data_IF_723818440971
#
_entry.id   IF_723818440971
#
_cell.length_a   1.000
_cell.length_b   1.000
_cell.length_c   1.000
_cell.angle_alpha   90.00
_cell.angle_beta   90.00
_cell.angle_gamma   90.00
#
_symmetry.space_group_name_H-M   'P 1'
#
loop_
_entity.id
_entity.type
_entity.pdbx_description
1 polymer ?
#
# COMPACT_ATOMS: atom_id res chain seq x y z
N UNK A 1 -15.00 13.63 32.86
CA UNK A 1 -14.73 14.57 31.80
C UNK A 1 -15.30 14.88 30.51
N UNK A 2 -16.50 15.33 29.87
CA UNK A 2 -16.34 15.04 28.87
C UNK A 2 -15.79 15.93 27.62
N UNK A 3 -14.90 15.61 26.88
CA UNK A 3 -14.19 15.70 26.18
C UNK A 3 -14.73 16.22 24.89
N UNK A 4 -15.43 17.74 24.79
CA UNK A 4 -16.09 17.97 23.36
C UNK A 4 -15.53 18.64 22.52
N UNK A 5 -15.39 17.34 21.03
CA UNK A 5 -14.75 17.54 20.12
C UNK A 5 -15.64 18.55 19.58
N UNK A 6 -15.23 19.91 19.14
CA UNK A 6 -15.72 20.85 18.21
C UNK A 6 -15.99 19.78 17.01
N UNK A 7 -17.41 19.59 16.35
CA UNK A 7 -17.15 19.70 15.29
C UNK A 7 -16.69 20.26 14.28
N UNK A 8 -16.00 20.10 13.35
CA UNK A 8 -15.03 20.98 12.29
C UNK A 8 -16.09 21.19 11.32
N UNK A 9 -16.73 21.99 11.62
CA UNK A 9 -17.17 22.62 9.96
C UNK A 9 -16.98 21.97 8.87
N UNK A 10 -16.53 21.57 8.08
CA UNK A 10 -16.51 21.37 6.61
C UNK A 10 -14.83 21.79 5.92
N UNK A 11 -14.49 22.54 6.87
CA UNK A 11 -13.29 23.38 5.95
C UNK A 11 -11.90 22.23 5.99
N UNK A 12 -11.61 21.56 4.65
CA UNK A 12 -10.54 21.28 4.70
C UNK A 12 -9.43 21.79 4.76
N UNK A 13 -8.44 20.70 5.56
CA UNK A 13 -7.19 21.87 5.69
C UNK A 13 -6.23 21.83 5.15
N UNK A 14 -6.39 21.90 3.64
CA UNK A 14 -5.49 22.73 2.28
C UNK A 14 -6.54 24.34 2.61
N UNK A 15 -7.60 24.85 3.22
CA UNK A 15 -7.46 25.67 3.37
C UNK A 15 -7.60 26.61 4.52
N UNK A 16 -7.06 27.84 4.21
CA UNK A 16 -6.60 29.06 5.50
C UNK A 16 -6.94 30.39 5.14
N UNK A 17 -8.34 30.37 6.11
CA UNK A 17 -9.10 31.92 5.50
C UNK A 17 -9.83 31.91 4.61
N UNK A 18 -10.34 30.62 4.05
CA UNK A 18 -11.01 30.40 2.86
C UNK A 18 -10.11 30.49 1.52
N UNK A 19 -9.22 30.52 1.66
CA UNK A 19 -8.39 30.43 0.61
C UNK A 19 -7.23 28.89 0.37
N UNK A 20 -7.45 28.71 -1.00
CA UNK A 20 -6.37 27.05 -1.27
C UNK A 20 -5.51 27.86 -0.76
N UNK A 21 -4.43 26.63 -0.18
CA UNK A 21 -3.19 26.45 0.62
C UNK A 21 -2.14 25.22 -0.06
N UNK A 22 -1.12 25.21 0.13
CA UNK A 22 -0.49 23.89 -0.38
C UNK A 22 0.25 23.81 1.07
N UNK A 23 0.03 22.27 1.60
CA UNK A 23 0.59 21.73 2.91
C UNK A 23 1.81 20.66 2.20
N UNK A 24 2.59 20.56 3.32
CA UNK A 24 3.87 19.41 3.26
C UNK A 24 2.65 18.30 3.85
N UNK A 25 2.42 16.87 3.16
CA UNK A 25 1.58 16.08 3.07
C UNK A 25 1.79 15.11 2.46
N UNK A 26 1.84 13.78 2.79
CA UNK A 26 2.28 12.30 2.90
C UNK A 26 1.03 12.15 1.55
N UNK A 27 1.79 11.68 0.18
CA UNK A 27 0.86 11.13 -1.08
C UNK A 27 1.55 10.00 -1.68
N UNK A 28 0.20 9.50 -1.97
CA UNK A 28 0.45 8.28 -2.40
C UNK A 28 -0.41 8.15 -3.97
N UNK A 29 0.01 8.13 -4.95
CA UNK A 29 -0.44 7.57 -6.14
C UNK A 29 -0.24 6.18 -6.50
N UNK A 30 -1.58 5.40 -6.89
CA UNK A 30 -1.54 3.46 -6.59
C UNK A 30 -2.49 3.62 -7.90
N UNK A 31 -1.83 2.53 -9.12
CA UNK A 31 -2.32 1.75 -9.81
C UNK A 31 -2.16 0.87 -9.91
N UNK A 32 -3.51 -0.19 -10.64
CA UNK A 32 -4.18 -1.97 -10.62
C UNK A 32 -3.15 -2.27 -12.23
N UNK A 33 -2.48 -2.96 -11.54
CA UNK A 33 -1.01 -3.61 -12.57
C UNK A 33 -2.28 -3.92 -13.58
N UNK A 34 -1.68 -3.75 -14.79
CA UNK A 34 -2.67 -4.44 -16.06
C UNK A 34 -3.96 -4.08 -16.09
N UNK A 35 -4.40 -3.15 -15.18
CA UNK A 35 -6.10 -2.90 -15.44
C UNK A 35 -6.52 -2.93 -17.01
N UNK A 36 -5.90 -1.90 -17.35
CA UNK A 36 -6.20 -1.65 -18.81
C UNK A 36 -6.14 -2.83 -19.87
N UNK A 37 -4.99 -3.06 -19.47
CA UNK A 37 -5.65 -5.00 -20.57
C UNK A 37 -6.37 -5.96 -20.42
N UNK A 38 -6.96 -6.09 -19.08
CA UNK A 38 -7.78 -6.45 -18.59
C UNK A 38 -9.37 -5.87 -19.16
N UNK A 39 -9.10 -4.70 -19.14
CA UNK A 39 -10.61 -3.97 -19.55
C UNK A 39 -10.86 -4.07 -20.49
N UNK A 40 -9.97 -3.81 -21.52
CA UNK A 40 -10.38 -4.24 -23.27
C UNK A 40 -10.18 -5.80 -23.32
N UNK A 41 -9.62 -6.71 -22.53
CA UNK A 41 -10.14 -8.11 -22.35
C UNK A 41 -11.73 -8.42 -22.65
N UNK A 42 -12.10 -7.93 -21.30
CA UNK A 42 -13.31 -8.12 -21.08
C UNK A 42 -14.32 -7.10 -21.78
N UNK A 43 -14.18 -6.19 -22.75
CA UNK A 43 -15.21 -5.88 -23.61
C UNK A 43 -15.63 -6.84 -24.95
N UNK A 44 -13.70 -7.44 -25.15
CA UNK A 44 -13.71 -8.56 -26.56
C UNK A 44 -14.86 -9.70 -25.76
N UNK A 45 -14.64 -9.88 -24.78
CA UNK A 45 -15.17 -11.36 -24.36
C UNK A 45 -17.27 -11.07 -23.45
N UNK A 46 -16.96 -10.15 -23.62
CA UNK A 46 -18.24 -9.53 -23.09
C UNK A 46 -18.30 -9.29 -21.41
N UNK A 47 -17.76 -9.71 -20.45
CA UNK A 47 -17.54 -9.79 -19.43
C UNK A 47 -17.52 -8.34 -18.92
N UNK A 48 -17.26 -7.43 -19.69
CA UNK A 48 -17.08 -6.01 -18.97
C UNK A 48 -17.60 -5.23 -17.84
N UNK A 49 -18.97 -5.52 -17.57
CA UNK A 49 -19.83 -5.34 -16.36
C UNK A 49 -19.66 -6.52 -15.26
N UNK A 50 -19.10 -7.98 -15.35
CA UNK A 50 -18.87 -8.56 -14.56
C UNK A 50 -17.66 -8.15 -13.81
N UNK A 51 -16.48 -7.47 -14.23
CA UNK A 51 -15.10 -6.70 -14.17
C UNK A 51 -15.83 -5.51 -13.50
N UNK A 52 -16.50 -4.89 -14.02
CA UNK A 52 -16.64 -3.19 -13.41
C UNK A 52 -17.26 -4.06 -12.02
N UNK A 53 -18.15 -4.88 -11.98
CA UNK A 53 -19.10 -5.00 -10.57
C UNK A 53 -17.79 -5.48 -9.50
N UNK A 54 -17.28 -6.31 -9.78
CA UNK A 54 -16.09 -6.76 -8.92
C UNK A 54 -15.00 -5.82 -8.57
N UNK A 55 -14.73 -5.06 -9.09
CA UNK A 55 -14.08 -4.09 -9.28
C UNK A 55 -14.16 -3.26 -8.06
N UNK A 56 -15.62 -2.47 -8.52
CA UNK A 56 -16.77 -1.54 -7.66
C UNK A 56 -17.09 -1.74 -6.13
N UNK A 57 -16.90 -3.23 -6.25
CA UNK A 57 -17.35 -3.76 -4.62
C UNK A 57 -16.27 -3.72 -3.79
N UNK A 58 -15.21 -3.86 -4.59
CA UNK A 58 -13.90 -4.09 -3.13
C UNK A 58 -13.20 -2.76 -3.31
N UNK A 59 -13.48 -1.83 -4.24
CA UNK A 59 -12.91 -0.51 -4.10
C UNK A 59 -14.08 0.26 -3.27
N UNK A 60 -14.94 0.27 -3.03
CA UNK A 60 -16.18 0.55 -2.29
C UNK A 60 -16.00 -0.17 -0.81
N UNK A 61 -15.63 -1.35 -0.16
CA UNK A 61 -15.42 -2.38 0.46
C UNK A 61 -13.92 -1.37 1.45
N UNK A 62 -13.30 -1.18 0.22
CA UNK A 62 -12.01 -0.76 0.70
C UNK A 62 -11.74 0.72 1.35
N UNK A 63 -12.68 1.21 0.53
CA UNK A 63 -12.93 2.97 1.19
C UNK A 63 -13.91 3.02 1.78
N UNK A 64 -14.85 2.22 2.41
CA UNK A 64 -15.32 2.11 3.89
C UNK A 64 -14.63 1.42 4.93
N UNK A 65 -14.46 0.89 4.87
CA UNK A 65 -13.13 0.20 5.96
C UNK A 65 -11.90 1.18 6.72
N UNK A 66 -11.20 2.07 5.43
CA UNK A 66 -10.63 3.03 5.45
C UNK A 66 -11.19 4.17 6.11
N UNK A 67 -12.33 4.37 6.27
CA UNK A 67 -13.31 5.67 6.99
C UNK A 67 -13.91 5.55 8.26
N UNK A 68 -14.31 3.62 8.59
CA UNK A 68 -14.78 2.96 9.88
C UNK A 68 -13.77 3.22 10.69
N UNK A 69 -12.06 2.61 10.04
CA UNK A 69 -11.30 2.15 11.05
C UNK A 69 -10.38 3.56 11.46
N UNK A 70 -11.12 4.72 10.97
CA UNK A 70 -9.78 6.02 11.02
C UNK A 70 -11.17 6.81 11.34
N UNK A 71 -10.87 6.95 12.34
CA UNK A 71 -11.80 8.66 13.22
C UNK A 71 -10.85 9.86 12.88
N UNK A 72 -10.05 9.53 11.63
CA UNK A 72 -9.45 10.42 10.86
C UNK A 72 -9.86 11.13 9.80
N UNK A 73 -10.04 12.24 10.09
CA UNK A 73 -10.84 12.85 9.48
C UNK A 73 -9.84 13.67 8.23
N UNK A 74 -8.43 13.46 8.70
CA UNK A 74 -7.12 14.35 7.51
C UNK A 74 -6.95 12.97 6.73
N UNK A 75 -7.57 12.07 6.34
CA UNK A 75 -6.97 11.37 5.06
C UNK A 75 -7.97 11.73 3.91
N UNK A 76 -7.19 12.06 3.32
CA UNK A 76 -8.19 12.53 1.46
C UNK A 76 -7.68 11.13 0.66
N UNK A 77 -9.20 10.60 -0.05
CA UNK A 77 -8.92 9.67 -1.08
C UNK A 77 -9.49 10.46 -2.07
N UNK A 78 -9.34 10.16 -3.29
CA UNK A 78 -9.58 10.33 -4.76
C UNK A 78 -9.09 9.28 -5.32
N UNK A 79 -10.36 8.60 -6.20
CA UNK A 79 -10.12 7.99 -7.16
C UNK A 79 -10.83 7.92 -7.96
N UNK A 80 -9.87 7.80 -9.65
CA UNK A 80 -10.18 7.76 -11.09
C UNK A 80 -9.82 6.84 -12.18
N UNK A 81 -11.02 6.17 -12.92
CA UNK A 81 -10.48 4.73 -12.85
C UNK A 81 -9.84 3.90 -12.32
N UNK A 82 -8.70 2.77 -12.40
CA UNK A 82 -8.26 1.82 -11.65
C UNK A 82 -6.80 2.90 -10.45
N UNK A 83 -6.74 4.27 -11.13
CA UNK A 83 -6.15 4.88 -10.30
C UNK A 83 -6.22 5.78 -8.54
N UNK A 84 -5.72 5.50 -7.65
CA UNK A 84 -5.72 5.95 -5.99
C UNK A 84 -5.51 6.74 -6.01
N UNK A 85 -5.82 8.03 -5.15
CA UNK A 85 -4.70 8.81 -4.27
C UNK A 85 -5.40 9.07 -3.27
N UNK A 86 -3.77 8.97 -2.65
CA UNK A 86 -4.02 8.73 -0.43
C UNK A 86 -3.41 10.20 -0.52
N UNK A 87 -3.91 11.00 0.54
CA UNK A 87 -3.14 11.77 1.03
C UNK A 87 -3.46 12.12 2.34
N UNK A 88 -2.28 12.34 3.32
CA UNK A 88 -2.68 13.13 4.82
C UNK A 88 -1.57 14.14 5.02
N UNK A 89 -2.21 15.21 5.70
CA UNK A 89 -1.54 16.67 5.78
C UNK A 89 -0.93 16.55 6.83
N UNK A 90 0.28 17.93 6.68
CA UNK A 90 1.14 17.65 8.15
C UNK A 90 -0.10 18.16 9.59
N UNK A 91 -0.01 17.18 10.10
CA UNK A 91 -0.85 18.11 11.78
C UNK A 91 0.29 18.03 12.71
N UNK A 92 1.46 17.33 12.79
CA UNK A 92 2.93 16.84 13.48
C UNK A 92 3.92 17.61 13.01
N UNK A 93 5.22 17.52 14.00
CA UNK A 93 5.86 18.38 13.91
C UNK A 93 6.88 17.26 12.90
N UNK A 94 6.88 16.16 13.72
CA UNK A 94 8.13 15.28 13.02
C UNK A 94 7.12 14.10 11.93
N UNK A 95 5.82 14.23 11.76
CA UNK A 95 5.01 13.85 10.50
C UNK A 95 5.02 12.11 11.07
N UNK A 96 4.96 11.33 12.04
CA UNK A 96 5.23 9.92 12.26
C UNK A 96 4.10 9.78 12.43
N UNK A 97 3.01 10.40 13.44
CA UNK A 97 1.78 9.39 13.01
C UNK A 97 1.44 9.86 11.97
N UNK A 98 1.48 10.55 10.87
CA UNK A 98 1.10 10.77 9.77
C UNK A 98 1.71 10.07 8.50
N UNK A 99 2.89 9.45 8.89
CA UNK A 99 2.99 8.35 8.32
C UNK A 99 2.95 7.06 9.02
N UNK A 100 2.38 6.82 9.67
CA UNK A 100 1.41 5.61 10.09
C UNK A 100 -0.16 5.46 10.11
N UNK A 101 -0.59 6.56 10.06
CA UNK A 101 -2.10 6.69 9.37
C UNK A 101 -1.83 6.22 7.54
N UNK A 102 -1.01 6.78 6.91
CA UNK A 102 -0.69 6.51 5.45
C UNK A 102 -0.32 4.94 5.21
N UNK A 103 0.75 4.63 5.85
CA UNK A 103 1.61 2.97 5.71
C UNK A 103 -0.06 2.23 5.97
N UNK A 104 -0.40 2.73 6.99
CA UNK A 104 -1.64 1.53 7.48
C UNK A 104 -3.00 1.60 5.94
N UNK A 105 -3.21 2.66 5.72
CA UNK A 105 -4.39 3.11 4.64
C UNK A 105 -3.91 2.71 3.57
N UNK A 106 -2.26 2.28 3.09
CA UNK A 106 -1.94 1.52 1.59
C UNK A 106 -2.20 0.45 1.48
N UNK A 107 -1.55 0.12 2.90
CA UNK A 107 -1.59 -1.61 3.35
C UNK A 107 -2.87 -1.67 3.08
N UNK A 108 -3.95 -1.66 3.96
CA UNK A 108 -4.77 -2.35 4.18
C UNK A 108 -5.50 -2.31 2.56
N UNK A 109 -5.60 -1.23 1.84
CA UNK A 109 -5.95 -1.37 0.80
C UNK A 109 -5.36 -2.07 -0.43
N UNK A 110 -4.36 -2.09 -0.17
CA UNK A 110 -2.94 -2.90 -1.27
C UNK A 110 -3.24 -3.83 -0.88
N UNK A 111 -3.66 -5.02 0.24
CA UNK A 111 -4.06 -6.04 0.79
C UNK A 111 -5.21 -7.07 0.50
N UNK A 112 -6.51 -5.59 0.63
CA UNK A 112 -7.97 -6.07 -0.06
C UNK A 112 -7.52 -6.77 -1.36
N UNK A 113 -7.05 -5.07 -2.42
CA UNK A 113 -6.72 -5.79 -3.83
C UNK A 113 -6.42 -6.80 -4.02
N UNK A 114 -5.06 -7.20 -3.83
CA UNK A 114 -4.65 -8.44 -3.56
C UNK A 114 -5.40 -9.45 -3.57
N UNK A 115 -5.90 -9.99 -2.40
CA UNK A 115 -6.84 -10.71 -2.43
C UNK A 115 -7.59 -11.11 -3.03
N UNK A 116 -8.08 -10.24 -3.77
CA UNK A 116 -8.96 -10.18 -5.46
C UNK A 116 -8.31 -10.89 -6.45
N UNK A 117 -7.12 -10.63 -6.74
CA UNK A 117 -6.01 -10.54 -8.02
C UNK A 117 -5.86 -9.31 -8.64
N UNK A 118 -6.37 -8.06 -7.77
CA UNK A 118 -5.69 -6.37 -8.49
C UNK A 118 -4.59 -6.09 -7.95
N UNK A 119 -3.53 -6.53 -8.37
CA UNK A 119 -2.40 -5.91 -7.43
C UNK A 119 -1.74 -4.49 -7.93
N UNK A 120 -1.62 -3.81 -6.82
CA UNK A 120 -1.42 -2.76 -6.45
C UNK A 120 0.25 -2.15 -6.62
N UNK A 121 0.60 -1.19 -7.78
CA UNK A 121 1.42 -0.57 -7.75
C UNK A 121 1.19 0.73 -7.20
N UNK A 122 2.43 1.38 -6.89
CA UNK A 122 2.40 2.89 -6.66
C UNK A 122 3.60 3.81 -6.17
N UNK A 123 3.88 4.61 -5.67
CA UNK A 123 4.71 5.96 -4.98
C UNK A 123 4.02 6.54 -4.18
N UNK A 124 4.88 6.46 -2.56
CA UNK A 124 4.29 7.52 -1.82
C UNK A 124 5.33 8.13 -1.39
N UNK A 125 5.32 9.91 -1.67
CA UNK A 125 5.92 11.10 -1.47
C UNK A 125 5.67 11.78 -0.46
N UNK A 126 6.43 12.58 -0.12
CA UNK A 126 6.25 13.83 1.01
C UNK A 126 7.16 15.17 0.39
N UNK A 127 5.67 15.89 0.42
CA UNK A 127 6.38 17.36 -0.06
C UNK A 127 5.00 18.16 -0.23
N UNK A 128 4.58 19.60 -1.07
CA UNK A 128 3.94 20.26 -0.85
C UNK A 128 2.28 19.85 -1.74
N UNK A 129 1.60 19.69 -1.50
CA UNK A 129 -0.01 19.43 -1.99
C UNK A 129 -0.94 20.47 -1.40
N UNK A 130 -1.92 20.50 -2.44
CA UNK A 130 -3.64 20.51 -2.42
C UNK A 130 -4.14 19.64 -2.61
N UNK A 131 -5.45 19.19 -2.03
CA UNK A 131 -6.39 18.11 -2.28
C UNK A 131 -7.73 18.65 -1.28
N UNK A 132 -8.85 18.64 -2.27
CA UNK A 132 -10.15 18.84 -2.36
C UNK A 132 -11.13 17.73 -2.92
N UNK A 133 -12.22 18.50 -2.51
CA UNK A 133 -13.33 17.09 -3.04
C UNK A 133 -12.92 17.30 -4.59
N UNK A 134 -12.85 18.31 -5.38
CA UNK A 134 -12.99 18.27 -6.65
C UNK A 134 -11.41 18.33 -7.33
N UNK A 135 -10.21 18.85 -6.62
CA UNK A 135 -8.89 18.66 -7.36
C UNK A 135 -8.07 18.02 -5.75
N UNK A 136 -7.06 17.51 -6.93
CA UNK A 136 -5.51 17.37 -6.96
C UNK A 136 -4.12 18.12 -6.90
N UNK A 137 -3.60 18.26 -6.46
CA UNK A 137 -1.69 18.68 -7.10
C UNK A 137 -1.23 19.42 -6.01
N UNK A 138 0.74 18.99 -6.80
CA UNK A 138 1.71 19.67 -6.03
C UNK A 138 2.66 18.72 -6.43
N UNK A 139 3.80 19.28 -5.70
CA UNK A 139 5.01 18.36 -5.97
C UNK A 139 4.76 16.87 -5.12
N UNK A 140 4.14 16.89 -4.25
CA UNK A 140 3.86 15.25 -3.51
C UNK A 140 3.51 14.54 -4.43
N UNK A 141 2.16 14.73 -5.33
CA UNK A 141 1.47 14.25 -6.36
C UNK A 141 2.63 13.86 -7.66
N UNK A 142 3.09 14.90 -7.55
CA UNK A 142 4.10 14.71 -9.29
C UNK A 142 5.07 13.63 -8.80
N UNK A 143 5.71 13.60 -8.30
CA UNK A 143 6.86 12.71 -7.32
C UNK A 143 6.37 11.13 -6.98
N UNK A 144 5.00 11.27 -6.56
CA UNK A 144 4.34 9.56 -6.34
C UNK A 144 4.03 9.17 -7.79
N UNK A 145 3.30 10.02 -8.41
CA UNK A 145 3.11 9.75 -10.03
C UNK A 145 4.47 9.25 -10.83
N UNK A 146 5.60 9.75 -10.60
CA UNK A 146 6.77 9.36 -11.36
C UNK A 146 7.39 8.09 -10.73
N UNK A 147 7.14 8.18 -9.42
CA UNK A 147 7.61 6.55 -8.58
C UNK A 147 6.78 5.53 -9.53
N UNK A 148 5.59 6.24 -9.33
CA UNK A 148 4.81 4.33 -10.08
C UNK A 148 5.03 4.48 -11.27
N UNK A 149 4.84 5.46 -12.33
CA UNK A 149 5.10 5.37 -13.72
C UNK A 149 6.59 5.07 -14.34
N UNK A 150 7.78 5.35 -12.86
CA UNK A 150 9.11 5.25 -14.01
C UNK A 150 9.24 3.63 -12.59
N UNK A 151 9.24 3.75 -11.77
CA UNK A 151 10.09 3.48 -10.36
C UNK A 151 9.40 2.33 -10.13
N UNK A 152 8.19 1.97 -9.69
CA UNK A 152 7.56 1.05 -9.75
C UNK A 152 7.04 -0.01 -10.90
N UNK A 153 7.91 -1.03 -10.53
CA UNK A 153 8.13 -2.22 -12.28
C UNK A 153 7.18 -3.00 -11.55
N UNK A 154 7.18 -3.29 -10.04
CA UNK A 154 6.83 -4.51 -9.49
C UNK A 154 5.40 -4.11 -8.81
N UNK A 155 4.54 -5.12 -8.33
CA UNK A 155 3.02 -4.76 -7.81
C UNK A 155 3.37 -4.29 -6.23
N UNK A 156 4.13 -3.61 -6.12
CA UNK A 156 4.73 -2.60 -4.91
C UNK A 156 4.34 -1.16 -4.55
N UNK A 157 4.02 -0.55 -3.85
CA UNK A 157 4.44 1.01 -3.71
C UNK A 157 5.64 1.25 -2.47
N UNK A 158 6.28 2.18 -3.76
CA UNK A 158 7.73 2.69 -3.71
C UNK A 158 7.92 3.92 -2.48
N UNK A 159 8.93 4.02 -2.13
CA UNK A 159 9.15 4.96 -1.28
C UNK A 159 9.76 6.28 -1.81
N UNK A 160 9.42 7.50 -2.09
CA UNK A 160 10.74 8.47 -2.31
C UNK A 160 11.72 8.74 -1.22
N UNK A 161 12.67 9.21 -1.69
CA UNK A 161 14.00 9.84 -0.76
C UNK A 161 13.84 10.60 0.49
N UNK A 162 13.21 11.29 -0.06
CA UNK A 162 12.15 12.69 1.34
C UNK A 162 11.42 11.46 2.03
N UNK A 163 10.76 10.48 2.05
CA UNK A 163 9.73 9.74 2.56
C UNK A 163 10.95 8.93 3.26
N UNK A 164 11.85 8.06 3.06
CA UNK A 164 13.02 7.73 3.43
C UNK A 164 13.52 8.00 4.65
N UNK A 165 14.15 9.84 4.42
CA UNK A 165 14.72 10.45 5.51
C UNK A 165 13.77 10.50 6.34
N UNK A 166 12.50 10.67 6.49
CA UNK A 166 11.56 10.90 7.67
C UNK A 166 11.89 9.07 8.18
N UNK A 167 11.25 8.46 7.46
CA UNK A 167 11.42 6.75 8.36
C UNK A 167 12.94 6.56 8.54
N UNK A 168 13.77 7.03 8.58
CA UNK A 168 14.87 6.67 9.03
C UNK A 168 15.04 7.40 10.23
N UNK A 169 14.85 9.15 10.35
CA UNK A 169 14.39 9.64 11.66
C UNK A 169 13.70 9.23 12.95
N UNK A 170 12.10 8.69 12.21
CA UNK A 170 11.35 8.02 13.14
C UNK A 170 12.14 6.83 14.10
N UNK A 171 12.73 5.93 13.26
CA UNK A 171 13.16 5.03 13.35
C UNK A 171 13.71 4.86 14.77
N UNK A 172 15.17 6.18 15.04
CA UNK A 172 15.59 6.46 15.64
C UNK A 172 15.30 7.21 17.04
N UNK A 173 13.80 7.13 16.79
CA UNK A 173 12.65 7.63 18.51
C UNK A 173 12.49 6.03 19.01
N UNK A 174 12.58 5.41 18.79
CA UNK A 174 12.52 3.83 19.30
C UNK A 174 14.25 3.80 19.62
N UNK A 175 14.00 2.94 20.98
CA UNK A 175 15.10 2.09 21.61
C UNK A 175 14.81 0.60 21.34
N UNK A 176 16.11 0.32 20.92
CA UNK A 176 15.65 -1.48 20.25
C UNK A 176 15.64 -1.50 18.98
N UNK A 177 15.17 -2.65 18.57
CA UNK A 177 14.30 -2.82 17.19
C UNK A 177 12.94 -3.10 17.22
N UNK A 178 12.13 -2.11 17.85
CA UNK A 178 10.59 -2.31 18.37
C UNK A 178 10.21 -1.05 17.15
N UNK A 179 10.71 -0.49 16.23
CA UNK A 179 10.15 0.43 15.76
C UNK A 179 9.27 -0.14 14.57
N UNK A 180 8.00 0.34 14.52
CA UNK A 180 6.77 -0.46 13.18
C UNK A 180 7.60 -0.05 12.16
N UNK A 181 8.07 0.61 11.41
CA UNK A 181 8.97 0.76 10.40
C UNK A 181 10.12 -0.42 9.97
N UNK A 182 10.53 -0.98 10.76
CA UNK A 182 11.23 -2.07 10.51
C UNK A 182 10.64 -3.19 10.31
N UNK A 183 9.58 -3.50 10.08
CA UNK A 183 8.58 -4.74 9.81
C UNK A 183 7.97 -3.89 8.79
N UNK A 184 7.41 -3.27 8.56
CA UNK A 184 6.35 -2.37 7.44
C UNK A 184 7.30 -1.88 6.12
N UNK A 185 8.62 -2.05 6.58
CA UNK A 185 9.57 -1.09 5.14
C UNK A 185 10.23 -2.29 4.53
N UNK A 186 10.52 -2.37 3.64
CA UNK A 186 11.36 -3.69 3.03
C UNK A 186 12.48 -2.88 2.11
N UNK A 187 13.64 -3.27 1.93
CA UNK A 187 14.43 -3.14 0.62
C UNK A 187 14.50 -4.11 -0.36
N UNK A 188 14.12 -3.81 -1.48
CA UNK A 188 14.47 -4.71 -2.85
C UNK A 188 15.69 -5.01 -2.90
N UNK A 189 15.57 -5.76 -4.01
CA UNK A 189 16.83 -6.07 -4.68
C UNK A 189 17.99 -4.81 -5.65
N UNK A 190 16.98 -4.16 -6.08
CA UNK A 190 17.23 -2.96 -6.46
C UNK A 190 18.25 -1.79 -6.12
N UNK A 191 17.71 -2.27 -4.60
CA UNK A 191 18.23 -0.89 -3.52
C UNK A 191 17.03 -0.14 -3.12
N UNK A 192 15.77 -0.17 -3.68
CA UNK A 192 14.80 0.36 -3.23
C UNK A 192 13.75 0.13 -2.12
N UNK A 193 13.12 1.13 -1.62
CA UNK A 193 12.36 0.67 -0.63
C UNK A 193 10.72 0.89 -0.89
N UNK A 194 10.51 -0.26 -0.34
CA UNK A 194 9.10 -0.58 -0.57
C UNK A 194 8.46 -0.86 1.06
N UNK A 195 6.51 -0.65 0.58
CA UNK A 195 5.90 -1.39 1.52
C UNK A 195 5.56 -2.41 1.66
N UNK A 196 5.42 -3.45 3.28
CA UNK A 196 5.67 -4.09 3.32
C UNK A 196 3.95 -4.58 3.45
N UNK A 197 3.00 -4.46 2.79
CA UNK A 197 1.88 -5.11 2.94
C UNK A 197 1.26 -5.74 3.33
N UNK A 198 1.97 -7.26 3.22
CA UNK A 198 1.86 -8.64 3.91
C UNK A 198 1.83 -8.97 5.14
N UNK A 199 2.47 -7.63 5.84
CA UNK A 199 1.98 -7.55 7.21
C UNK A 199 0.48 -7.14 7.87
N UNK A 200 -0.37 -7.38 7.14
CA UNK A 200 -2.04 -7.14 7.36
C UNK A 200 -1.68 -8.77 7.49
N UNK A 201 -1.53 -9.97 7.49
CA UNK A 201 -1.11 -11.18 7.82
C UNK A 201 -1.11 -11.44 9.18
N UNK A 202 -0.36 -9.93 9.69
CA UNK A 202 -0.20 -10.47 11.63
C UNK A 202 -1.15 -9.62 11.82
N UNK A 203 -2.31 -10.38 12.74
CA UNK A 203 -3.23 -9.75 13.13
C UNK A 203 -3.20 -9.77 14.83
N UNK A 204 -3.50 -8.59 15.41
CA UNK A 204 -3.23 -8.76 16.90
C UNK A 204 -4.84 -9.45 17.89
N UNK A 205 -4.17 -10.15 18.74
CA UNK A 205 -5.86 -10.81 19.18
C UNK A 205 -5.61 -10.43 20.96
N UNK A 206 -6.17 -10.95 21.31
CA UNK A 206 -6.48 -10.56 23.16
C UNK A 206 -4.95 -11.16 23.55
N UNK A 207 -4.27 -12.06 23.28
CA UNK A 207 -2.99 -12.50 23.86
C UNK A 207 -1.87 -12.35 23.30
N UNK A 208 -2.22 -13.08 21.98
CA UNK A 208 -0.71 -12.69 21.54
C UNK A 208 -0.85 -12.20 19.57
N UNK A 209 -0.04 -11.81 19.13
CA UNK A 209 -0.56 -11.85 17.45
C UNK A 209 -0.65 -13.21 17.41
N UNK A 210 -1.24 -13.24 16.08
CA UNK A 210 -1.96 -14.65 15.32
C UNK A 210 -1.40 -14.25 13.57
N UNK A 211 -0.92 -15.12 13.04
CA UNK A 211 -1.08 -15.22 11.34
C UNK A 211 -2.37 -15.17 10.89
N UNK A 212 -3.10 -14.81 9.58
CA UNK A 212 -3.57 -15.16 9.24
C UNK A 212 -3.66 -15.79 8.11
N UNK A 213 -3.08 -17.22 8.47
CA UNK A 213 -2.97 -18.42 7.24
C UNK A 213 -4.07 -18.44 6.13
N UNK A 214 -5.56 -17.84 6.19
CA UNK A 214 -6.39 -18.00 5.61
C UNK A 214 -6.59 -16.88 4.19
N UNK A 215 -6.13 -15.64 4.37
CA UNK A 215 -5.37 -14.72 3.65
C UNK A 215 -4.49 -14.89 3.12
N UNK A 216 -3.15 -15.16 3.58
CA UNK A 216 -1.97 -15.55 2.92
C UNK A 216 -2.18 -16.68 2.01
N UNK A 217 -2.82 -17.65 1.73
CA UNK A 217 -2.83 -18.45 1.36
C UNK A 217 -4.26 -18.23 0.11
N UNK A 218 -4.84 -16.94 0.24
CA UNK A 218 -5.53 -17.05 -0.50
C UNK A 218 -4.61 -16.00 -1.71
N UNK A 219 -3.88 -14.77 -1.31
CA UNK A 219 -2.73 -13.92 -2.06
C UNK A 219 -2.12 -15.11 -2.41
N UNK A 220 -1.32 -16.36 -1.88
CA UNK A 220 -0.85 -17.28 -2.98
C UNK A 220 -1.49 -17.39 -4.15
N UNK A 221 -2.89 -17.99 -4.04
CA UNK A 221 -3.76 -18.59 -5.02
C UNK A 221 -3.94 -17.16 -6.33
N UNK A 222 -4.19 -16.49 -5.77
CA UNK A 222 -3.81 -15.20 -6.67
C UNK A 222 -2.38 -14.95 -7.42
N UNK A 223 -1.49 -15.26 -6.90
CA UNK A 223 -0.33 -15.21 -7.81
C UNK A 223 0.02 -16.69 -8.31
N UNK A 224 -0.37 -17.77 -7.74
CA UNK A 224 -0.51 -19.02 -8.90
C UNK A 224 -1.23 -18.90 -10.16
N UNK A 225 -2.31 -18.30 -10.18
CA UNK A 225 -3.42 -17.56 -11.19
C UNK A 225 -2.91 -17.10 -11.88
N UNK A 226 -2.04 -15.79 -11.65
CA UNK A 226 -1.63 -15.01 -12.79
C UNK A 226 -0.51 -15.49 -13.30
N UNK A 227 0.71 -16.45 -12.42
CA UNK A 227 1.53 -16.55 -12.87
C UNK A 227 1.39 -17.94 -14.71
N UNK A 228 0.01 -18.63 -13.97
CA UNK A 228 -0.03 -19.78 -14.94
C UNK A 228 -1.04 -18.51 -16.35
N UNK A 229 -1.79 -17.44 -15.65
CA UNK A 229 -2.68 -16.73 -16.99
C UNK A 229 -1.33 -16.05 -17.90
N UNK A 230 -0.18 -15.76 -17.13
CA UNK A 230 0.45 -14.47 -18.00
C UNK A 230 1.75 -15.40 -18.45
N UNK A 231 1.87 -16.93 -18.37
CA UNK A 231 2.97 -17.59 -18.58
C UNK A 231 3.86 -17.33 -20.01
N UNK A 232 2.86 -16.78 -21.09
CA UNK A 232 3.32 -16.45 -22.63
C UNK A 232 3.74 -15.15 -22.76
N UNK A 233 3.47 -14.37 -21.76
CA UNK A 233 3.95 -13.09 -21.40
C UNK A 233 4.80 -12.47 -20.85
N UNK A 234 5.96 -12.59 -20.83
CA UNK A 234 7.99 -12.53 -20.01
C UNK A 234 7.15 -11.34 -18.92
N UNK A 235 7.27 -10.14 -19.95
CA UNK A 235 7.59 -8.90 -19.37
C UNK A 235 6.22 -8.89 -17.94
N UNK A 236 4.98 -9.52 -18.40
CA UNK A 236 3.93 -9.65 -17.07
C UNK A 236 4.77 -10.78 -15.91
N UNK A 237 4.67 -11.85 -16.46
CA UNK A 237 5.18 -13.16 -16.14
C UNK A 237 6.10 -12.93 -14.66
N UNK A 238 7.22 -12.04 -14.95
CA UNK A 238 8.51 -11.59 -14.50
C UNK A 238 7.54 -11.01 -13.17
N UNK A 239 6.85 -9.99 -13.41
CA UNK A 239 6.20 -8.73 -12.21
C UNK A 239 5.60 -10.22 -10.84
N UNK A 240 5.01 -11.12 -11.41
CA UNK A 240 4.40 -12.17 -10.71
C UNK A 240 5.41 -13.18 -10.11
N UNK A 241 6.33 -13.39 -10.90
CA UNK A 241 7.49 -13.89 -10.43
C UNK A 241 8.11 -13.54 -9.10
N UNK A 242 8.42 -12.15 -8.88
CA UNK A 242 8.79 -11.16 -8.54
C UNK A 242 7.63 -11.42 -6.69
N UNK A 243 6.81 -11.23 -7.29
CA UNK A 243 5.70 -11.28 -6.29
C UNK A 243 5.69 -12.29 -5.66
N UNK A 244 6.01 -13.71 -6.18
CA UNK A 244 5.85 -14.91 -5.34
C UNK A 244 7.42 -14.97 -4.99
N UNK A 245 8.53 -14.42 -5.07
CA UNK A 245 9.55 -14.53 -4.31
C UNK A 245 9.26 -13.73 -3.15
N UNK A 246 8.81 -12.01 -3.35
CA UNK A 246 8.39 -11.34 -2.08
C UNK A 246 7.59 -12.16 -0.74
N UNK A 247 6.54 -12.76 -1.65
CA UNK A 247 5.65 -13.40 -1.09
C UNK A 247 6.00 -14.56 0.13
N UNK A 248 7.06 -15.42 -0.78
CA UNK A 248 7.62 -16.59 -0.04
C UNK A 248 8.72 -16.13 1.39
N UNK A 249 9.08 -14.81 0.21
CA UNK A 249 10.37 -14.26 1.27
C UNK A 249 9.11 -13.74 3.09
N UNK A 250 7.91 -13.47 3.00
CA UNK A 250 7.23 -12.96 3.94
C UNK A 250 6.75 -14.32 5.04
N UNK A 251 6.25 -15.21 4.25
CA UNK A 251 5.99 -16.62 4.84
C UNK A 251 7.63 -16.73 5.64
N UNK A 252 8.64 -17.21 5.09
CA UNK A 252 10.07 -17.24 5.88
C UNK A 252 10.07 -16.78 7.20
N UNK A 253 9.57 -15.16 6.96
CA UNK A 253 9.39 -14.44 8.54
C UNK A 253 8.56 -14.56 9.36
N UNK A 254 7.30 -15.00 9.02
CA UNK A 254 6.22 -15.63 9.79
C UNK A 254 6.10 -17.50 10.01
N UNK A 255 7.57 -17.75 9.71
CA UNK A 255 6.81 -19.30 10.07
C UNK A 255 7.68 -19.64 11.52
N UNK A 256 7.61 -18.92 12.27
CA UNK A 256 7.40 -19.37 13.84
C UNK A 256 6.21 -19.64 14.18
N UNK A 257 5.09 -18.92 13.76
CA UNK A 257 3.66 -18.47 14.41
C UNK A 257 3.36 -19.87 13.82
N UNK A 258 2.40 -20.16 14.61
CA UNK A 258 1.41 -21.85 15.16
C UNK A 258 0.87 -22.13 13.68
N UNK A 259 -0.03 -21.37 13.14
CA UNK A 259 -0.76 -21.27 11.98
C UNK A 259 0.31 -21.68 10.66
N UNK A 260 1.10 -21.07 10.88
CA UNK A 260 2.19 -20.97 9.66
C UNK A 260 1.68 -22.94 9.33
N UNK A 261 2.40 -23.15 7.67
CA UNK A 261 2.56 -24.14 7.04
C UNK A 261 3.40 -23.75 6.04
N UNK A 262 4.46 -25.05 5.56
CA UNK A 262 5.10 -24.52 4.71
C UNK A 262 4.40 -24.77 2.96
N UNK A 263 3.03 -25.30 3.14
CA UNK A 263 2.15 -25.38 2.07
C UNK A 263 1.62 -24.07 1.80
N UNK A 264 1.67 -22.67 2.53
CA UNK A 264 1.80 -21.26 2.20
C UNK A 264 2.43 -20.93 1.40
N UNK A 265 3.89 -21.42 0.90
CA UNK A 265 4.74 -20.31 0.22
C UNK A 265 3.93 -21.20 -1.31
N UNK A 266 4.27 -20.16 -2.28
CA UNK A 266 3.90 -20.54 -4.07
C UNK A 266 5.05 -21.53 -4.59
N UNK A 267 4.72 -22.65 -5.13
CA UNK A 267 5.79 -23.27 -5.66
C UNK A 267 5.97 -23.25 -6.76
N UNK A 268 7.08 -22.54 -7.26
CA UNK A 268 7.41 -21.75 -8.50
C UNK A 268 8.96 -22.12 -8.14
N UNK A 269 9.97 -22.70 -9.30
CA UNK A 269 11.18 -22.43 -9.01
C UNK A 269 11.54 -20.87 -9.54
N UNK A 270 12.23 -20.22 -8.63
CA UNK A 270 11.94 -18.65 -8.69
C UNK A 270 13.45 -18.67 -8.95
N UNK A 271 14.20 -17.92 -9.38
CA UNK A 271 15.51 -17.02 -9.22
C UNK A 271 15.39 -16.62 -7.99
N UNK A 272 16.20 -16.85 -6.73
CA UNK A 272 16.98 -16.37 -5.81
C UNK A 272 16.78 -14.44 -5.73
N UNK A 273 15.54 -14.09 -5.02
CA UNK A 273 15.43 -12.83 -4.94
C UNK A 273 15.60 -12.72 -3.53
N UNK A 274 16.53 -11.62 -3.22
CA UNK A 274 16.85 -11.11 -1.76
C UNK A 274 16.09 -10.12 -1.59
N UNK A 275 15.65 -9.69 -0.43
CA UNK A 275 14.74 -8.83 0.39
C UNK A 275 15.44 -8.81 1.78
N UNK A 276 15.94 -7.60 1.97
CA UNK A 276 16.09 -7.15 3.10
C UNK A 276 14.99 -5.82 4.00
N UNK A 277 14.90 -6.68 5.48
CA UNK A 277 14.71 -5.40 6.80
C UNK A 277 15.66 -4.59 6.88
N UNK A 278 14.64 -3.09 7.03
CA UNK A 278 15.66 -2.29 7.45
C UNK A 278 15.99 -2.45 8.89
N UNK A 279 17.43 -1.99 9.21
CA UNK A 279 17.84 -1.86 10.75
C UNK A 279 18.47 -0.20 10.60
N UNK A 280 18.36 -0.07 12.28
CA UNK A 280 18.64 0.49 12.75
C UNK A 280 20.03 1.26 12.30
N UNK A 281 20.38 2.44 11.47
CA UNK A 281 21.91 2.66 11.30
C UNK A 281 22.28 2.61 12.52
N UNK A 282 23.60 2.03 12.73
CA UNK A 282 24.41 2.40 14.18
C UNK A 282 24.94 3.76 14.01
#
# INVERSE_FOLDING_TARGET
MKSTHKQNNGKSDYFFAGKPVHRLSYCAFLDVLGFSERLRASYKDGSADTLLESFHQILAKSIAQLKEDTDDSMLYFKSFTDNVVLAHPRFSDDMESEFGFILWAINEYQFQMALKGFFIRGGLAVDLLFMDENSVYGAALLEAYSLESKVAVNPVVVLCENTMKLVDKHISYYSGEIAPQLRDVLKGPDGRYFLNYLTECIVEGDDREFLDAKSLRLHKKQIESALKTYAAVPSVFSKFAWLAAYHNYFCDTVSSYPEYKSSLKVSVTLAAIQFQRLSKKK
#
